data_IF_052802112189
#
_entry.id   IF_052802112189
#
_cell.length_a   1.000
_cell.length_b   1.000
_cell.length_c   1.000
_cell.angle_alpha   90.00
_cell.angle_beta   90.00
_cell.angle_gamma   90.00
#
_symmetry.space_group_name_H-M   'P 1'
#
loop_
_entity.id
_entity.type
_entity.pdbx_description
1 polymer ?
#
# COMPACT_ATOMS: atom_id res chain seq x y z
N UNK A 1 -14.13 2.27 -2.03
CA UNK A 1 -12.94 1.68 -2.94
C UNK A 1 -13.12 0.35 -3.88
N UNK A 2 -13.24 -1.12 -3.26
CA UNK A 2 -13.69 -2.00 -3.78
C UNK A 2 -14.59 -1.72 -5.09
N UNK A 3 -14.48 -3.00 -5.88
CA UNK A 3 -15.46 -3.07 -6.58
C UNK A 3 -16.50 -4.26 -5.87
N UNK A 4 -16.17 -4.66 -4.94
CA UNK A 4 -17.33 -5.76 -4.12
C UNK A 4 -17.81 -5.20 -3.11
N UNK A 5 -19.04 -5.04 -3.05
CA UNK A 5 -20.03 -4.48 -1.58
C UNK A 5 -19.55 -5.14 -0.01
N UNK A 6 -20.10 -4.69 0.88
CA UNK A 6 -19.93 -5.82 2.05
C UNK A 6 -20.86 -7.20 2.35
N UNK A 7 -21.66 -7.28 1.31
CA UNK A 7 -22.18 -8.92 1.58
C UNK A 7 -21.56 -9.96 0.51
N UNK A 8 -20.22 -9.06 -0.17
CA UNK A 8 -19.23 -9.78 -1.29
C UNK A 8 -20.02 -9.80 -2.61
N UNK A 9 -21.29 -9.00 -2.91
CA UNK A 9 -21.76 -8.76 -4.14
C UNK A 9 -20.98 -7.67 -5.01
N UNK A 10 -21.37 -8.06 -6.21
CA UNK A 10 -20.82 -6.71 -7.02
C UNK A 10 -21.49 -5.44 -6.93
N UNK A 11 -20.29 -4.23 -7.07
CA UNK A 11 -21.13 -3.02 -7.43
C UNK A 11 -21.44 -2.60 -8.64
N UNK A 12 -22.19 -2.07 -8.80
CA UNK A 12 -22.58 -1.22 -10.15
C UNK A 12 -21.42 -1.07 -10.91
N UNK A 13 -21.23 -1.41 -12.07
CA UNK A 13 -19.85 -0.44 -12.75
C UNK A 13 -20.29 0.87 -13.21
N UNK A 14 -21.23 1.92 -12.83
CA UNK A 14 -21.45 2.84 -12.98
C UNK A 14 -21.25 3.90 -11.31
N UNK A 15 -21.11 3.25 -10.50
CA UNK A 15 -21.07 3.42 -9.05
C UNK A 15 -19.39 4.23 -9.21
N UNK A 16 -19.41 5.24 -8.64
CA UNK A 16 -18.21 5.85 -8.82
C UNK A 16 -17.22 5.37 -7.63
N UNK A 17 -15.92 5.19 -8.02
CA UNK A 17 -14.93 3.90 -7.05
C UNK A 17 -13.83 5.16 -6.71
N UNK A 18 -13.42 5.44 -5.70
CA UNK A 18 -12.69 5.60 -4.94
C UNK A 18 -11.44 4.84 -5.64
N UNK A 19 -10.00 5.66 -5.36
CA UNK A 19 -8.75 4.52 -5.85
C UNK A 19 -8.05 4.22 -5.11
N UNK A 20 -6.77 3.10 -5.18
CA UNK A 20 -6.16 2.90 -4.10
C UNK A 20 -6.08 3.86 -3.14
N UNK A 21 -5.13 4.84 -3.77
CA UNK A 21 -4.66 6.13 -2.78
C UNK A 21 -5.51 6.33 -1.90
N UNK A 22 -6.67 6.49 -2.05
CA UNK A 22 -7.51 6.70 -1.20
C UNK A 22 -8.09 5.39 0.10
N UNK A 23 -7.77 4.61 -0.48
CA UNK A 23 -7.71 3.09 0.64
C UNK A 23 -6.95 3.33 1.29
N UNK A 24 -5.86 3.76 0.63
CA UNK A 24 -4.35 3.98 1.76
C UNK A 24 -4.46 4.95 2.55
N UNK A 25 -4.36 6.21 2.28
CA UNK A 25 -5.32 7.41 3.33
C UNK A 25 -6.17 6.72 4.33
N UNK A 26 -7.20 6.01 4.00
CA UNK A 26 -8.64 5.76 5.23
C UNK A 26 -7.88 5.03 5.95
N UNK A 27 -7.27 3.69 5.40
CA UNK A 27 -6.06 2.72 6.13
C UNK A 27 -4.81 3.61 6.72
N UNK A 28 -4.46 4.41 6.80
CA UNK A 28 -3.48 5.12 7.59
C UNK A 28 -4.11 6.44 8.50
N UNK A 29 -4.76 6.85 8.29
CA UNK A 29 -6.27 7.09 9.46
C UNK A 29 -6.55 6.64 10.24
N UNK A 30 -7.13 5.16 10.15
CA UNK A 30 -7.67 4.50 10.90
C UNK A 30 -6.37 3.73 11.82
N UNK A 31 -5.25 3.56 11.07
CA UNK A 31 -3.65 3.33 11.92
C UNK A 31 -3.52 4.38 13.02
N UNK A 32 -3.61 5.61 12.35
CA UNK A 32 -3.33 6.81 13.76
C UNK A 32 -4.50 6.85 14.71
N UNK A 33 -5.55 6.29 14.41
CA UNK A 33 -6.84 6.94 15.69
C UNK A 33 -6.88 5.65 16.10
N UNK A 34 -6.52 4.68 15.83
CA UNK A 34 -6.24 3.24 16.45
C UNK A 34 -5.57 3.20 17.71
N UNK A 35 -4.53 3.71 16.84
CA UNK A 35 -2.87 3.60 17.38
C UNK A 35 -3.12 4.48 18.84
N UNK A 36 -3.23 5.97 18.33
CA UNK A 36 -2.75 7.05 19.34
C UNK A 36 -4.13 7.69 20.24
N UNK A 37 -5.64 7.49 19.51
CA UNK A 37 -6.56 7.58 19.81
C UNK A 37 -6.97 6.79 20.87
N UNK A 38 -7.19 5.51 20.39
CA UNK A 38 -7.37 4.33 21.52
C UNK A 38 -6.92 3.74 22.08
N UNK A 39 -5.39 4.37 21.96
CA UNK A 39 -4.06 3.49 22.97
C UNK A 39 -3.78 1.96 22.03
N UNK A 40 -4.35 1.54 21.56
CA UNK A 40 -4.19 0.27 20.76
C UNK A 40 -3.30 0.11 20.34
N UNK A 41 -1.71 1.29 20.45
CA UNK A 41 -0.64 0.94 19.31
C UNK A 41 -0.31 0.29 18.27
N UNK A 42 0.75 -0.14 17.77
CA UNK A 42 1.02 -0.33 16.48
C UNK A 42 1.07 -2.25 16.33
N UNK A 43 0.75 -2.73 17.30
CA UNK A 43 0.47 -4.72 17.57
C UNK A 43 -0.36 -4.76 16.33
N UNK A 44 -0.45 -5.99 15.69
CA UNK A 44 -1.33 -6.60 15.14
C UNK A 44 -2.72 -6.94 15.58
N UNK A 45 -4.18 -6.62 15.14
CA UNK A 45 -5.45 -7.14 15.86
C UNK A 45 -4.65 -8.86 15.97
N UNK A 46 -4.88 -9.47 17.00
CA UNK A 46 -5.03 -10.65 17.90
C UNK A 46 -5.79 -10.82 19.05
N UNK A 47 -5.83 -11.88 19.45
CA UNK A 47 -6.63 -12.29 20.85
C UNK A 47 -5.49 -12.52 22.23
N UNK A 48 -5.87 -11.59 22.90
CA UNK A 48 -4.62 -12.06 23.85
C UNK A 48 -5.18 -12.84 24.85
N UNK A 49 -4.11 -14.11 24.91
CA UNK A 49 -3.81 -15.20 25.30
C UNK A 49 -4.26 -15.28 26.84
N UNK A 50 -4.04 -14.29 28.00
CA UNK A 50 -4.47 -14.01 28.85
C UNK A 50 -5.37 -13.57 29.25
N UNK A 51 -6.38 -12.77 28.57
CA UNK A 51 -7.40 -12.32 28.77
C UNK A 51 -8.53 -13.10 27.91
N UNK A 52 -8.60 -13.18 27.00
CA UNK A 52 -9.06 -13.59 25.96
C UNK A 52 -9.83 -12.64 24.82
N UNK A 53 -9.32 -11.32 25.22
CA UNK A 53 -9.80 -10.15 24.12
C UNK A 53 -9.64 -9.80 23.06
N UNK A 54 -10.15 -9.38 22.31
CA UNK A 54 -9.43 -8.72 21.25
C UNK A 54 -8.54 -7.51 21.38
N UNK A 55 -7.04 -7.28 21.50
CA UNK A 55 -6.11 -6.44 21.49
C UNK A 55 -5.32 -5.92 20.12
N UNK A 56 -4.50 -5.06 20.24
CA UNK A 56 -3.63 -4.08 19.20
C UNK A 56 -5.07 -3.61 17.93
N UNK A 57 -3.91 -3.27 16.74
CA UNK A 57 -5.02 -2.30 16.22
C UNK A 57 -5.05 -2.85 15.22
N UNK A 58 -6.93 -3.07 14.53
CA UNK A 58 -7.31 -3.90 13.61
C UNK A 58 -6.98 -3.61 11.83
N UNK A 59 -6.09 -1.80 11.85
CA UNK A 59 -6.65 -1.44 10.79
C UNK A 59 -4.75 -2.33 10.76
N UNK A 60 -4.16 -2.72 11.19
CA UNK A 60 -2.63 -3.67 10.83
C UNK A 60 -2.49 -4.98 11.09
N UNK A 61 -4.14 -5.19 10.92
CA UNK A 61 -4.29 -6.96 10.63
C UNK A 61 -3.46 -7.60 9.90
N UNK A 62 -3.59 -8.59 9.72
CA UNK A 62 -3.08 -9.42 8.29
C UNK A 62 -4.78 -9.97 7.58
N UNK A 63 -5.57 -9.73 7.92
CA UNK A 63 -6.66 -9.69 7.19
C UNK A 63 -6.66 -8.47 6.53
N UNK A 64 -6.67 -7.04 7.23
CA UNK A 64 -6.72 -5.79 6.01
C UNK A 64 -5.22 -5.98 5.43
N UNK A 65 -4.22 -6.35 5.76
CA UNK A 65 -3.24 -6.48 5.11
C UNK A 65 -3.02 -6.65 3.83
N UNK A 66 -3.59 -8.37 3.81
CA UNK A 66 -4.18 -9.06 2.39
C UNK A 66 -4.87 -8.58 1.70
N UNK A 67 -6.52 -7.59 2.09
CA UNK A 67 -6.94 -7.26 1.89
C UNK A 67 -6.77 -5.78 1.14
N UNK A 68 -5.78 -5.29 1.27
CA UNK A 68 -5.29 -4.19 0.64
C UNK A 68 -3.69 -4.52 -0.51
N UNK A 69 -3.04 -5.40 -0.28
CA UNK A 69 -2.75 -5.88 -1.18
C UNK A 69 -3.47 -7.05 -2.72
N UNK A 70 -4.62 -7.30 -2.12
CA UNK A 70 -5.86 -7.80 -2.89
C UNK A 70 -6.22 -6.33 -4.33
N UNK A 71 -6.47 -5.11 -2.86
CA UNK A 71 -7.10 -4.50 -3.72
C UNK A 71 -6.71 -3.71 -4.43
N UNK A 72 -5.22 -3.66 -4.14
CA UNK A 72 -4.28 -3.04 -5.27
C UNK A 72 -4.08 -3.77 -6.70
N UNK A 73 -3.85 -4.86 -6.81
CA UNK A 73 -4.24 -5.88 -7.92
C UNK A 73 -5.40 -5.94 -8.56
N UNK A 74 -6.58 -5.41 -8.30
CA UNK A 74 -7.66 -5.28 -8.61
C UNK A 74 -7.98 -4.25 -9.55
N UNK A 75 -7.26 -2.86 -8.67
CA UNK A 75 -7.43 -1.38 -9.40
C UNK A 75 -6.52 -1.81 -10.20
N UNK A 76 -5.13 -2.23 -10.24
CA UNK A 76 -4.15 -1.85 -11.55
C UNK A 76 -5.08 -2.62 -13.00
N UNK A 77 -5.60 -4.36 -12.43
CA UNK A 77 -6.25 -5.12 -13.52
C UNK A 77 -7.80 -3.72 -13.95
N UNK A 78 -8.49 -3.22 -12.99
CA UNK A 78 -8.93 -1.95 -14.01
C UNK A 78 -8.34 -0.92 -14.53
N UNK A 79 -7.20 -0.97 -14.71
CA UNK A 79 -6.17 0.29 -15.58
C UNK A 79 -5.89 1.72 -14.45
N UNK A 80 -6.16 0.85 -13.15
CA UNK A 80 -5.60 2.52 -12.58
C UNK A 80 -4.21 2.54 -12.15
N UNK A 81 -3.73 3.25 -13.11
CA UNK A 81 -2.25 3.31 -13.31
C UNK A 81 -1.39 3.18 -11.32
N UNK A 82 -0.35 2.34 -11.47
CA UNK A 82 0.33 2.42 -10.63
C UNK A 82 0.71 3.63 -10.31
N UNK A 83 0.63 4.32 -8.69
CA UNK A 83 1.18 5.23 -8.22
C UNK A 83 3.01 5.61 -8.35
N UNK A 84 3.62 4.41 -8.27
CA UNK A 84 5.18 4.02 -8.57
C UNK A 84 5.33 4.38 -9.79
N UNK A 85 4.97 3.82 -11.02
CA UNK A 85 4.67 3.88 -12.35
C UNK A 85 4.85 5.61 -13.13
N UNK A 86 3.91 6.32 -12.00
CA UNK A 86 4.41 8.07 -12.36
C UNK A 86 5.92 8.64 -11.57
N UNK A 87 6.47 7.84 -10.95
CA UNK A 87 7.42 8.19 -10.50
C UNK A 87 8.55 8.42 -11.10
N UNK A 88 8.58 7.35 -11.83
CA UNK A 88 9.84 7.37 -12.92
C UNK A 88 9.31 7.64 -14.72
N UNK A 89 9.55 8.86 -14.96
CA UNK A 89 9.18 9.33 -16.54
C UNK A 89 10.65 9.05 -17.73
N UNK A 90 10.30 8.65 -18.68
CA UNK A 90 10.81 8.14 -19.79
C UNK A 90 12.17 8.81 -19.70
N UNK A 91 11.56 10.24 -19.00
CA UNK A 91 12.94 11.62 -19.57
C UNK A 91 14.05 10.90 -18.08
N UNK A 92 13.50 10.18 -16.94
CA UNK A 92 14.19 10.06 -15.66
C UNK A 92 15.07 8.80 -16.28
N UNK A 93 14.06 7.81 -16.82
CA UNK A 93 14.83 6.22 -17.69
C UNK A 93 15.96 6.94 -18.53
N UNK A 94 15.80 8.05 -19.28
CA UNK A 94 16.80 8.58 -20.10
C UNK A 94 17.73 8.83 -19.66
N UNK A 95 17.55 9.90 -18.15
CA UNK A 95 19.18 10.22 -17.33
C UNK A 95 19.49 8.89 -16.83
N UNK A 96 19.12 7.86 -16.23
CA UNK A 96 19.76 7.02 -15.87
C UNK A 96 20.59 5.92 -16.50
N UNK A 97 20.13 6.12 -18.24
CA UNK A 97 20.63 5.31 -18.78
C UNK A 97 22.29 6.12 -19.51
N UNK A 98 21.80 7.67 -19.39
CA UNK A 98 23.15 8.39 -19.87
C UNK A 98 23.83 8.33 -18.82
N UNK A 99 23.61 8.11 -17.22
CA UNK A 99 24.43 8.49 -16.17
C UNK A 99 24.96 6.45 -15.99
N UNK A 100 24.23 5.62 -16.40
CA UNK A 100 24.90 4.23 -16.42
C UNK A 100 25.77 4.42 -17.44
N UNK A 101 26.13 5.18 -18.53
CA UNK A 101 26.30 4.69 -19.94
C UNK A 101 28.07 5.77 -19.45
N UNK A 102 28.23 6.58 -18.57
CA UNK A 102 29.73 7.33 -18.09
C UNK A 102 30.62 6.16 -17.71
N UNK A 103 31.94 6.68 -18.78
CA UNK A 103 32.87 5.27 -18.40
C UNK A 103 33.44 5.32 -17.10
N UNK A 104 33.15 6.45 -16.46
CA UNK A 104 33.94 6.30 -14.53
C UNK A 104 32.70 5.68 -14.01
N UNK A 105 31.60 4.73 -14.28
CA UNK A 105 30.64 3.99 -13.43
C UNK A 105 30.21 3.15 -13.80
N UNK A 106 31.30 2.15 -15.21
CA UNK A 106 31.90 1.40 -15.77
C UNK A 106 32.78 0.57 -15.68
N UNK A 107 33.60 1.10 -14.45
CA UNK A 107 34.69 1.03 -13.95
C UNK A 107 34.06 0.04 -12.20
N UNK A 108 34.23 -0.64 -12.33
CA UNK A 108 33.99 -1.27 -10.61
C UNK A 108 34.97 -0.96 -9.47
N UNK A 109 34.55 0.11 -8.60
CA UNK A 109 35.76 0.41 -7.54
C UNK A 109 35.45 -0.15 -6.32
N UNK A 110 36.21 -0.40 -5.13
CA UNK A 110 36.32 -0.59 -4.35
C UNK A 110 35.00 0.60 -3.04
N UNK A 111 34.26 -0.20 -2.76
CA UNK A 111 33.39 0.35 -1.94
C UNK A 111 34.06 1.46 -0.54
N UNK A 112 33.94 2.42 -0.98
CA UNK A 112 34.51 3.27 0.13
C UNK A 112 33.10 3.77 0.99
N UNK A 113 33.09 3.58 2.31
CA UNK A 113 32.21 4.01 3.25
C UNK A 113 31.97 5.29 3.62
#
# INVERSE_FOLDING_TARGET
CDSKKLDGGDKDPNEMRNGYGHAQKMRAAATFGFGRMYGKGRAPWHESEVTGEMVGNPSVSEMVSGYMVSLRRRKVQSGEEQTSARAITPELIGKLWDFNHREENWAIRKYAP
#
